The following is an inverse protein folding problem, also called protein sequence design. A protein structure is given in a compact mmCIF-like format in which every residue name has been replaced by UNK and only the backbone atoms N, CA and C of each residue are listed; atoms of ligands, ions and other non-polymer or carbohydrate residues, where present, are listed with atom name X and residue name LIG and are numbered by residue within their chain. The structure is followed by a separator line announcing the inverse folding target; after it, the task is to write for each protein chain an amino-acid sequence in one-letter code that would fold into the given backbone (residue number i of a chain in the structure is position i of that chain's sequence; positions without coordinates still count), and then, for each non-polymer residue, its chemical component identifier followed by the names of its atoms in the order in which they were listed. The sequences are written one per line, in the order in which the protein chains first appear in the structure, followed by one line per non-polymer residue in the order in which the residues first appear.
data_IF_041868540257
#
_entry.id   IF_041868540257
#
_cell.length_a   1.000
_cell.length_b   1.000
_cell.length_c   1.000
_cell.angle_alpha   90.00
_cell.angle_beta   90.00
_cell.angle_gamma   90.00
#
_symmetry.space_group_name_H-M   'P 1'
#
loop_
_entity.id
_entity.type
_entity.pdbx_description
1 polymer ?
#
# COMPACT_ATOMS: atom_id res chain seq x y z
N UNK A 1 -17.71 27.74 51.63
CA UNK A 1 -19.52 27.15 51.31
C UNK A 1 -18.72 26.19 49.30
N UNK A 2 -18.63 25.02 50.04
CA UNK A 2 -18.38 24.26 48.59
C UNK A 2 -19.45 23.87 47.41
N UNK A 3 -18.55 24.01 46.83
CA UNK A 3 -19.50 23.13 45.35
C UNK A 3 -20.13 21.95 45.57
N UNK A 4 -21.47 21.79 45.48
CA UNK A 4 -21.54 19.98 44.94
C UNK A 4 -21.74 20.09 43.48
N UNK A 5 -21.74 18.59 43.15
CA UNK A 5 -21.65 18.43 41.73
C UNK A 5 -20.80 16.93 41.76
N UNK A 6 -20.83 16.34 42.40
CA UNK A 6 -20.04 14.81 42.07
C UNK A 6 -20.92 13.78 41.42
N UNK A 7 -20.20 14.38 39.47
CA UNK A 7 -21.63 12.59 38.65
C UNK A 7 -20.45 11.64 39.03
N UNK A 8 -21.87 10.88 39.08
CA UNK A 8 -21.56 9.15 39.70
C UNK A 8 -21.62 8.70 37.96
N UNK A 9 -20.16 8.51 37.97
CA UNK A 9 -19.88 7.27 36.21
C UNK A 9 -19.06 6.27 37.04
N UNK A 10 -19.14 5.63 37.68
CA UNK A 10 -18.12 4.15 37.98
C UNK A 10 -17.75 3.81 36.02
N UNK A 11 -16.91 4.44 35.70
CA UNK A 11 -16.02 4.00 35.06
C UNK A 11 -15.19 2.14 35.19
N UNK A 12 -16.61 1.18 34.84
CA UNK A 12 -16.13 -0.19 34.71
C UNK A 12 -14.77 -0.49 34.06
N UNK A 13 -13.87 -1.03 34.60
CA UNK A 13 -12.33 -1.04 34.30
C UNK A 13 -12.49 -2.91 33.38
N UNK A 14 -13.36 -3.23 32.96
CA UNK A 14 -13.94 -4.32 32.18
C UNK A 14 -14.26 -3.57 30.56
N UNK A 15 -15.13 -2.72 30.62
CA UNK A 15 -15.64 -1.74 29.38
C UNK A 15 -13.48 -0.86 28.97
N UNK A 16 -13.14 -0.47 29.63
CA UNK A 16 -11.62 0.15 29.33
C UNK A 16 -11.12 -1.04 28.88
N UNK A 17 -10.81 -2.38 28.98
CA UNK A 17 -9.78 -3.37 28.28
C UNK A 17 -10.66 -3.93 27.26
N UNK A 18 -11.49 -4.08 27.05
CA UNK A 18 -12.86 -4.18 26.01
C UNK A 18 -12.42 -3.09 24.71
N UNK A 19 -12.90 -2.16 24.63
CA UNK A 19 -12.21 -1.21 24.00
C UNK A 19 -11.32 -0.89 23.57
N UNK A 20 -10.30 -1.07 24.22
CA UNK A 20 -8.50 -1.23 23.93
C UNK A 20 -8.40 -2.69 23.00
N UNK A 21 -8.83 -3.87 23.58
CA UNK A 21 -8.53 -5.03 22.42
C UNK A 21 -9.28 -4.85 21.28
N UNK A 22 -10.93 -4.23 21.30
CA UNK A 22 -11.26 -4.15 19.88
C UNK A 22 -10.67 -2.91 19.20
N UNK A 23 -10.19 -1.82 19.45
CA UNK A 23 -8.90 -0.76 18.99
C UNK A 23 -8.04 -1.61 18.08
N UNK A 24 -7.33 -2.10 19.33
CA UNK A 24 -5.99 -2.79 18.39
C UNK A 24 -6.64 -4.30 17.45
N UNK A 25 -7.35 -4.43 17.90
CA UNK A 25 -7.98 -6.15 16.52
C UNK A 25 -8.55 -5.34 15.32
N UNK A 26 -8.99 -4.32 15.49
CA UNK A 26 -9.38 -3.44 14.09
C UNK A 26 -8.24 -3.02 14.03
N UNK A 27 -7.26 -2.56 14.00
CA UNK A 27 -6.16 -2.29 12.99
C UNK A 27 -5.35 -3.33 12.70
N UNK A 28 -5.86 -4.16 13.37
CA UNK A 28 -4.70 -5.86 12.79
C UNK A 28 -5.35 -6.71 11.89
N UNK A 29 -6.68 -5.96 11.57
CA UNK A 29 -7.69 -6.65 10.21
C UNK A 29 -8.04 -6.38 9.09
N UNK A 30 -7.53 -4.99 8.82
CA UNK A 30 -7.97 -3.84 7.41
C UNK A 30 -5.92 -3.50 7.24
N UNK A 31 -5.75 -4.60 7.09
CA UNK A 31 -4.59 -4.34 5.80
C UNK A 31 -4.94 -3.96 4.62
N UNK A 32 -5.55 -3.67 4.02
CA UNK A 32 -6.02 -3.42 2.92
C UNK A 32 -5.06 -4.06 1.81
N UNK A 33 -5.16 -5.25 1.84
CA UNK A 33 -4.00 -6.04 0.60
C UNK A 33 -4.39 -4.60 -0.78
N UNK A 34 -3.00 -4.23 -1.25
CA UNK A 34 -3.95 -3.36 -2.51
C UNK A 34 -3.44 -4.30 -3.70
N UNK A 35 -4.54 -4.95 -3.96
CA UNK A 35 -5.06 -6.07 -5.15
C UNK A 35 -4.54 -5.97 -6.28
N UNK A 36 -3.63 -4.93 -6.59
CA UNK A 36 -2.75 -4.59 -7.84
C UNK A 36 -0.97 -4.62 -7.52
N UNK A 37 -0.52 -5.72 -7.61
CA UNK A 37 1.03 -5.40 -7.15
C UNK A 37 2.09 -5.15 -8.42
N UNK A 38 2.60 -4.12 -8.79
CA UNK A 38 3.89 -3.88 -9.78
C UNK A 38 4.84 -4.51 -9.37
N UNK A 39 5.24 -5.40 -10.64
CA UNK A 39 6.57 -6.36 -10.70
C UNK A 39 7.57 -5.74 -11.31
N UNK A 40 7.68 -4.40 -11.22
CA UNK A 40 8.79 -3.30 -11.75
C UNK A 40 10.26 -3.67 -11.40
N UNK A 41 10.57 -4.11 -10.18
CA UNK A 41 11.70 -4.89 -9.51
C UNK A 41 12.24 -6.16 -9.93
N UNK A 42 11.03 -6.97 -10.65
CA UNK A 42 11.78 -8.26 -11.39
C UNK A 42 12.28 -7.90 -12.64
N UNK A 43 11.54 -7.09 -13.26
CA UNK A 43 12.02 -6.44 -15.16
C UNK A 43 13.02 -6.08 -14.97
N UNK A 44 13.08 -5.05 -13.81
CA UNK A 44 14.53 -4.12 -13.97
C UNK A 44 15.93 -5.35 -14.04
N UNK A 45 15.48 -5.93 -12.99
CA UNK A 45 16.77 -7.46 -12.59
C UNK A 45 16.68 -8.25 -14.05
N UNK A 46 15.86 -8.63 -14.96
CA UNK A 46 15.77 -9.59 -16.13
C UNK A 46 16.21 -8.60 -16.93
N UNK A 47 15.84 -7.06 -17.28
CA UNK A 47 16.65 -6.51 -18.30
C UNK A 47 18.21 -5.96 -17.92
N UNK A 48 18.87 -5.86 -16.30
CA UNK A 48 20.39 -5.51 -15.97
C UNK A 48 19.99 -4.01 -15.96
N UNK A 49 18.73 -3.58 -15.98
CA UNK A 49 18.44 -1.87 -15.72
C UNK A 49 18.35 -1.41 -14.50
N UNK A 50 19.37 -0.31 -14.70
CA UNK A 50 18.65 0.47 -13.04
C UNK A 50 17.65 0.91 -13.17
N UNK A 51 17.25 1.28 -11.71
CA UNK A 51 15.81 2.09 -11.62
C UNK A 51 16.48 3.97 -12.22
N UNK A 52 17.74 4.27 -11.76
CA UNK A 52 18.08 5.78 -12.12
C UNK A 52 18.02 6.16 -13.41
N UNK A 53 18.40 5.10 -14.02
CA UNK A 53 18.35 4.67 -15.87
C UNK A 53 16.85 4.97 -16.35
N UNK A 54 16.05 4.07 -15.93
CA UNK A 54 15.00 3.95 -16.31
C UNK A 54 14.19 5.42 -16.09
N UNK A 55 14.41 6.02 -14.65
CA UNK A 55 13.79 7.00 -14.50
C UNK A 55 13.91 8.20 -15.15
N UNK A 56 15.25 8.73 -15.58
CA UNK A 56 15.74 9.13 -17.30
C UNK A 56 15.07 9.18 -18.24
N UNK A 57 14.87 7.77 -19.05
CA UNK A 57 14.22 7.38 -20.13
C UNK A 57 13.01 7.80 -20.12
N UNK A 58 12.09 7.45 -19.03
CA UNK A 58 10.77 7.52 -18.89
C UNK A 58 10.45 9.12 -18.40
N UNK A 59 11.28 9.93 -18.15
CA UNK A 59 11.18 11.68 -17.68
C UNK A 59 10.00 11.56 -16.31
N UNK A 60 10.51 10.33 -15.16
CA UNK A 60 10.16 10.69 -14.06
C UNK A 60 10.94 11.14 -12.90
N UNK A 61 10.73 11.76 -11.65
CA UNK A 61 11.62 11.85 -10.83
C UNK A 61 12.03 10.13 -10.53
N UNK A 62 13.28 9.63 -9.51
CA UNK A 62 13.58 8.73 -8.70
C UNK A 62 12.81 8.67 -7.82
N UNK A 63 12.19 9.11 -7.07
CA UNK A 63 11.01 9.36 -6.24
C UNK A 63 10.07 8.62 -6.43
N UNK A 64 9.55 8.69 -7.23
CA UNK A 64 8.16 8.53 -7.86
C UNK A 64 8.75 6.87 -8.57
N UNK A 65 9.64 6.83 -9.35
CA UNK A 65 9.81 5.59 -9.84
C UNK A 65 10.16 4.62 -8.38
N UNK A 66 10.59 5.18 -7.35
CA UNK A 66 10.82 4.37 -5.99
C UNK A 66 9.91 3.87 -5.46
N UNK A 67 8.57 4.58 -5.13
CA UNK A 67 6.90 4.29 -5.49
C UNK A 67 7.08 3.45 -6.01
N UNK A 68 6.63 3.48 -7.19
CA UNK A 68 6.32 2.21 -8.00
C UNK A 68 6.91 1.22 -8.31
N UNK A 69 8.17 1.27 -7.93
CA UNK A 69 9.06 -0.50 -7.44
C UNK A 69 8.63 -0.97 -6.53
N UNK A 70 8.47 -0.22 -5.70
CA UNK A 70 8.08 -0.59 -4.21
C UNK A 70 5.92 -0.54 -3.96
N UNK A 71 5.60 -0.58 -5.08
CA UNK A 71 4.38 -0.78 -4.94
C UNK A 71 3.02 0.09 -3.89
N UNK A 72 3.88 1.12 -3.65
CA UNK A 72 3.36 2.03 -2.61
C UNK A 72 2.88 2.75 -3.35
N UNK A 73 2.42 3.29 -4.67
CA UNK A 73 1.48 4.11 -5.45
C UNK A 73 0.10 3.05 -5.56
N UNK A 74 -0.55 4.25 -6.11
CA UNK A 74 -1.90 4.28 -5.75
C UNK A 74 -3.04 4.12 -7.22
N UNK A 75 -1.79 4.63 -8.06
CA UNK A 75 -2.52 4.45 -9.72
C UNK A 75 -1.08 4.91 -10.46
N UNK A 76 -1.00 4.35 -11.58
CA UNK A 76 0.05 4.87 -12.93
C UNK A 76 -0.94 5.31 -13.93
N UNK A 77 -0.28 6.43 -14.43
CA UNK A 77 -0.65 6.36 -16.22
C UNK A 77 -0.56 5.75 -17.03
N UNK A 78 -1.35 5.83 -17.90
CA UNK A 78 -0.67 4.62 -19.11
C UNK A 78 -0.03 5.64 -19.95
N UNK A 79 0.40 6.58 -20.00
CA UNK A 79 1.45 7.00 -20.97
C UNK A 79 2.70 6.75 -19.87
N UNK A 80 2.85 7.17 -19.03
CA UNK A 80 4.48 6.54 -17.75
C UNK A 80 3.85 4.50 -18.40
N UNK A 81 2.78 3.72 -17.79
CA UNK A 81 3.25 2.32 -18.05
C UNK A 81 3.88 2.29 -19.67
N UNK A 82 3.03 2.99 -21.03
CA UNK A 82 3.52 2.34 -21.96
C UNK A 82 4.95 3.00 -22.07
N UNK A 83 5.66 4.10 -21.34
CA UNK A 83 7.00 4.61 -21.53
C UNK A 83 7.68 3.67 -20.96
N UNK A 84 7.48 2.71 -19.69
CA UNK A 84 7.84 1.96 -19.39
C UNK A 84 8.30 0.21 -20.02
N UNK A 85 6.95 0.34 -20.61
CA UNK A 85 6.64 -0.95 -22.03
C UNK A 85 7.54 -0.71 -23.07
N UNK A 86 7.99 0.40 -23.77
CA UNK A 86 9.30 0.69 -24.90
C UNK A 86 10.52 0.66 -24.21
N UNK A 87 10.57 1.45 -23.02
CA UNK A 87 12.03 1.14 -22.68
C UNK A 87 12.36 0.03 -22.44
N UNK A 88 11.61 -1.00 -21.25
CA UNK A 88 11.68 -2.21 -21.09
C UNK A 88 11.38 -3.65 -21.94
N UNK A 89 11.02 -3.26 -23.43
CA UNK A 89 10.60 -3.99 -24.17
C UNK A 89 9.81 -5.18 -23.30
N UNK A 90 8.98 -4.68 -22.71
CA UNK A 90 7.94 -5.78 -22.15
C UNK A 90 6.38 -5.08 -22.50
N UNK A 91 5.60 -6.50 -22.08
CA UNK A 91 3.67 -6.67 -21.93
C UNK A 91 3.41 -5.15 -21.18
N UNK A 92 2.19 -5.06 -20.79
CA UNK A 92 1.78 -4.37 -19.43
C UNK A 92 1.45 -5.68 -18.31
N UNK A 93 1.06 -6.62 -18.52
CA UNK A 93 0.71 -7.79 -17.95
C UNK A 93 1.98 -8.41 -17.71
N UNK A 94 3.00 -7.99 -17.67
CA UNK A 94 4.71 -8.28 -17.57
C UNK A 94 5.02 -7.61 -15.75
N UNK A 95 3.71 -6.02 -15.98
CA UNK A 95 4.16 -5.18 -15.28
C UNK A 95 3.57 -5.06 -13.80
N UNK A 96 2.08 -5.30 -14.26
CA UNK A 96 0.81 -5.06 -13.58
C UNK A 96 0.46 -6.56 -12.86
N UNK A 97 0.23 -7.13 -11.91
CA UNK A 97 -0.31 -8.45 -11.47
C UNK A 97 -1.25 -7.96 -10.20
N UNK A 98 -2.72 -8.57 -10.60
CA UNK A 98 -3.65 -8.97 -9.70
C UNK A 98 -3.49 -9.79 -8.87
N UNK A 99 -3.92 -10.03 -7.18
CA UNK A 99 -3.51 -11.40 -6.18
C UNK A 99 -4.65 -10.51 -5.69
N UNK A 100 -5.17 -11.17 -5.57
CA UNK A 100 -6.85 -11.57 -4.86
C UNK A 100 -6.57 -11.41 -3.50
N UNK A 101 -7.45 -10.60 -2.58
CA UNK A 101 -7.25 -11.03 -0.79
C UNK A 101 -8.08 -12.56 -1.14
N UNK A 102 -7.48 -13.89 -0.30
CA UNK A 102 -7.83 -14.61 0.09
C UNK A 102 -9.30 -14.75 0.07
N UNK A 103 -10.44 -15.41 -0.80
CA UNK A 103 -11.58 -15.34 0.28
C UNK A 103 -11.52 -16.37 1.62
N UNK A 104 -12.40 -15.76 2.35
CA UNK A 104 -12.58 -16.76 3.65
C UNK A 104 -13.62 -17.69 3.58
N UNK A 105 -12.74 -19.26 3.46
CA UNK A 105 -13.68 -20.26 3.00
C UNK A 105 -14.70 -19.91 3.75
N UNK A 106 -15.82 -20.30 3.48
CA UNK A 106 -16.94 -20.58 3.87
C UNK A 106 -17.26 -22.11 4.44
#
# INVERSE_FOLDING_TARGET
MIFRGVCHKKCDLSHLLRRCILSVMSKLLVRRVMPIIIRLDVLLAQKKMKSRELARVIGITEQNLSLLKSGKVKSIRFDTLQSICEALSCQPGDVLEYLPEPLPEK
#
